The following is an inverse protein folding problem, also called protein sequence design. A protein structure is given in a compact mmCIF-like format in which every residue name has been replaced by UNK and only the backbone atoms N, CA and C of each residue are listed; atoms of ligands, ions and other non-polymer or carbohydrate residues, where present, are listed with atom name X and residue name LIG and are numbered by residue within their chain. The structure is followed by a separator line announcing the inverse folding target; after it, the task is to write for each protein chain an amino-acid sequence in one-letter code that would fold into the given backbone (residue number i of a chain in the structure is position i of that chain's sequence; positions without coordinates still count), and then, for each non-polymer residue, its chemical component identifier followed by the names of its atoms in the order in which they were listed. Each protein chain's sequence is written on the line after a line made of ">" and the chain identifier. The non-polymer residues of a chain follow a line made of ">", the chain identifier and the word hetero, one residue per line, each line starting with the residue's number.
data_IF_317946300857
#
_entry.id   IF_317946300857
#
_cell.length_a   1.000
_cell.length_b   1.000
_cell.length_c   1.000
_cell.angle_alpha   90.00
_cell.angle_beta   90.00
_cell.angle_gamma   90.00
#
_symmetry.space_group_name_H-M   'P 1'
#
loop_
_entity.id
_entity.type
_entity.pdbx_description
1 polymer ?
#
# COMPACT_ATOMS: atom_id res chain seq x y z
N UNK A 1 9.80 -18.72 -0.79
CA UNK A 1 11.04 -17.92 -1.35
C UNK A 1 10.84 -16.55 -0.58
N UNK A 2 11.81 -15.74 -1.48
CA UNK A 2 11.63 -14.55 -0.82
C UNK A 2 10.76 -13.47 -1.90
N UNK A 3 10.02 -12.64 -1.30
CA UNK A 3 9.36 -11.69 -2.81
C UNK A 3 9.66 -10.88 -3.35
N UNK A 4 9.43 -11.17 -4.90
CA UNK A 4 10.07 -10.15 -5.80
C UNK A 4 9.31 -8.69 -5.78
N UNK A 5 10.36 -7.49 -5.55
CA UNK A 5 9.69 -5.82 -5.93
C UNK A 5 9.15 -5.83 -7.17
N UNK A 6 7.97 -5.21 -7.11
CA UNK A 6 7.38 -4.54 -8.15
C UNK A 6 8.19 -4.17 -8.77
N UNK A 7 7.72 -3.88 -10.05
CA UNK A 7 8.62 -2.65 -10.91
C UNK A 7 8.48 -1.22 -10.82
N UNK A 8 9.13 -0.44 -10.52
CA UNK A 8 9.27 1.25 -10.26
C UNK A 8 8.02 1.81 -10.58
N UNK A 9 7.14 2.53 -9.95
CA UNK A 9 6.00 3.59 -10.56
C UNK A 9 6.77 4.81 -10.41
N UNK A 10 6.40 5.75 -11.26
CA UNK A 10 6.65 7.04 -10.96
C UNK A 10 6.24 7.73 -10.36
N UNK A 11 6.91 8.99 -9.29
CA UNK A 11 5.80 9.97 -8.51
C UNK A 11 4.54 10.61 -9.52
N UNK A 12 5.01 10.94 -10.40
CA UNK A 12 3.82 11.47 -11.27
C UNK A 12 2.61 10.40 -11.23
N UNK A 13 3.35 8.84 -11.48
CA UNK A 13 2.14 7.38 -11.95
C UNK A 13 1.49 7.96 -10.95
N UNK A 14 2.14 7.58 -9.62
CA UNK A 14 1.40 7.24 -8.29
C UNK A 14 0.55 8.13 -7.67
N UNK A 15 0.99 10.12 -8.25
CA UNK A 15 0.37 11.09 -8.09
C UNK A 15 -0.83 10.71 -8.79
N UNK A 16 -0.77 10.33 -9.86
CA UNK A 16 -1.86 10.94 -10.65
C UNK A 16 -2.95 9.13 -10.33
N UNK A 17 -2.69 7.97 -10.21
CA UNK A 17 -3.26 7.29 -9.71
C UNK A 17 -4.48 7.66 -8.51
N UNK A 18 -3.84 8.82 -7.54
CA UNK A 18 -4.68 8.45 -6.12
C UNK A 18 -5.88 8.98 -6.33
N UNK A 19 -6.61 9.70 -7.14
CA UNK A 19 -7.72 10.55 -7.50
C UNK A 19 -8.79 9.36 -7.63
N UNK A 20 -8.19 8.21 -7.80
CA UNK A 20 -9.31 6.51 -8.38
C UNK A 20 -8.79 5.63 -7.21
N UNK A 21 -8.54 6.41 -6.23
CA UNK A 21 -8.23 5.16 -4.99
C UNK A 21 -9.52 4.75 -4.62
N UNK A 22 -10.32 3.69 -4.64
CA UNK A 22 -11.73 2.99 -3.92
C UNK A 22 -11.86 3.45 -3.21
N UNK A 23 -10.84 3.49 -1.75
CA UNK A 23 -11.02 4.14 -0.74
C UNK A 23 -11.64 5.44 -0.62
N UNK A 24 -11.80 6.41 -1.04
CA UNK A 24 -12.70 7.38 -1.42
C UNK A 24 -14.40 7.56 -1.18
N UNK A 25 -14.23 6.38 -2.35
CA UNK A 25 -15.87 6.16 -2.43
C UNK A 25 -16.75 5.37 -1.14
N UNK A 26 -15.66 4.12 -1.02
CA UNK A 26 -16.04 3.18 -0.13
C UNK A 26 -15.02 2.49 0.67
N UNK A 27 -15.38 2.96 2.48
CA UNK A 27 -14.11 2.03 2.61
C UNK A 27 -14.11 1.33 3.98
N UNK A 28 -14.22 0.42 4.43
CA UNK A 28 -14.12 -0.86 5.15
C UNK A 28 -13.59 0.07 6.42
N UNK A 29 -12.52 0.34 6.68
CA UNK A 29 -12.00 0.71 7.53
C UNK A 29 -11.76 2.52 6.99
N UNK A 30 -12.39 3.48 7.35
CA UNK A 30 -12.26 4.68 7.20
C UNK A 30 -11.17 5.40 7.94
N UNK A 31 -10.65 4.84 9.22
CA UNK A 31 -10.18 5.76 10.10
C UNK A 31 -8.98 4.86 10.20
N UNK A 32 -8.56 3.98 9.46
CA UNK A 32 -7.07 3.43 9.24
C UNK A 32 -6.20 4.32 9.13
N UNK A 33 -5.14 3.97 9.82
CA UNK A 33 -3.93 4.72 10.45
C UNK A 33 -3.22 4.66 8.99
N UNK A 34 -3.06 3.71 8.66
CA UNK A 34 -2.25 4.04 7.15
C UNK A 34 -3.39 4.54 5.92
N UNK A 35 -4.32 4.15 5.67
CA UNK A 35 -4.87 4.24 4.44
C UNK A 35 -6.62 5.45 4.41
N UNK A 36 -6.74 5.33 5.73
CA UNK A 36 -8.09 5.49 6.03
C UNK A 36 -7.96 7.44 5.65
N UNK A 37 -9.12 8.00 4.94
CA UNK A 37 -9.46 9.06 4.43
C UNK A 37 -9.90 10.13 5.56
N UNK A 38 -10.74 9.25 6.73
CA UNK A 38 -11.22 10.26 8.12
C UNK A 38 -10.07 10.60 8.86
N UNK A 39 -8.85 9.71 8.39
CA UNK A 39 -7.54 10.84 9.13
C UNK A 39 -7.34 12.13 8.32
N UNK A 40 -6.74 12.71 9.71
CA UNK A 40 -6.56 14.46 9.58
C UNK A 40 -5.07 14.63 8.69
N UNK A 41 -5.09 15.06 7.95
CA UNK A 41 -3.47 15.00 7.70
C UNK A 41 -2.50 15.28 8.87
N UNK A 42 -1.30 14.51 8.92
CA UNK A 42 -0.20 14.68 9.93
C UNK A 42 -0.98 13.50 11.13
N UNK A 43 -2.13 13.74 10.95
CA UNK A 43 -2.22 12.33 12.21
C UNK A 43 -2.41 11.09 11.48
N UNK A 44 -2.93 10.22 10.27
CA UNK A 44 -2.93 8.91 9.75
C UNK A 44 -1.66 9.64 8.48
N UNK A 45 -1.07 7.98 8.10
CA UNK A 45 -0.34 8.18 6.87
C UNK A 45 -1.17 9.11 5.50
N UNK A 46 -2.17 8.50 5.35
CA UNK A 46 -3.14 9.20 4.34
C UNK A 46 -2.42 8.53 3.08
N UNK A 47 -2.40 7.31 2.84
CA UNK A 47 -1.58 6.40 1.77
C UNK A 47 -2.82 6.58 1.00
N UNK A 48 -3.32 6.66 -0.28
CA UNK A 48 -3.98 6.48 -0.81
C UNK A 48 -4.22 5.81 -2.51
N UNK A 49 -3.46 4.39 -2.26
CA UNK A 49 -3.41 3.77 -3.44
C UNK A 49 -4.01 3.56 -4.56
N UNK A 50 -4.03 4.53 -5.54
CA UNK A 50 -5.06 4.16 -6.76
C UNK A 50 -4.71 3.08 -7.45
N UNK A 51 -5.52 2.81 -8.71
CA UNK A 51 -5.22 2.19 -9.69
C UNK A 51 -3.81 2.49 -10.58
N UNK A 52 -3.00 2.05 -10.87
CA UNK A 52 -2.14 1.96 -11.96
C UNK A 52 -2.37 2.31 -12.97
N UNK A 53 -2.77 3.16 -14.51
CA UNK A 53 -2.99 2.70 -15.74
C UNK A 53 -2.32 1.74 -16.53
N UNK A 54 -2.90 0.80 -17.60
CA UNK A 54 -1.63 -0.29 -17.80
C UNK A 54 -1.16 -1.41 -17.12
N UNK A 55 -1.30 -1.21 -15.69
CA UNK A 55 -0.52 -2.55 -14.81
C UNK A 55 -1.99 -3.02 -14.07
N UNK A 56 -2.22 -3.70 -14.76
CA UNK A 56 -3.34 -4.80 -13.47
C UNK A 56 -3.01 -5.14 -12.50
N UNK A 57 -4.01 -5.11 -11.54
CA UNK A 57 -3.57 -5.64 -10.16
C UNK A 57 -2.59 -4.87 -9.20
N UNK A 58 -2.60 -3.43 -9.91
CA UNK A 58 -1.05 -2.57 -9.14
C UNK A 58 -1.72 -1.15 -8.99
N UNK A 59 -1.58 -0.92 -8.27
CA UNK A 59 -2.24 -0.14 -7.07
C UNK A 59 -0.32 0.90 -6.53
N UNK A 60 -1.19 2.23 -6.42
CA UNK A 60 0.28 3.22 -5.92
C UNK A 60 -0.31 4.38 -5.21
N UNK A 61 0.39 4.91 -4.38
CA UNK A 61 0.27 6.19 -3.86
C UNK A 61 1.89 6.68 -3.78
N UNK A 62 1.54 8.36 -4.13
CA UNK A 62 2.92 9.14 -3.05
C UNK A 62 2.92 9.37 -1.45
N UNK A 63 3.99 9.18 -0.89
CA UNK A 63 3.92 9.64 0.84
C UNK A 63 4.73 9.99 0.76
N UNK A 64 4.65 11.08 1.99
CA UNK A 64 5.74 12.37 2.63
C UNK A 64 5.52 12.00 3.71
N UNK A 65 6.49 11.49 4.83
CA UNK A 65 5.89 10.83 5.95
C UNK A 65 6.23 12.18 6.96
N UNK A 66 5.59 12.86 8.30
CA UNK A 66 5.94 13.13 9.03
C UNK A 66 6.68 13.19 10.59
N UNK A 67 6.56 11.59 10.37
CA UNK A 67 7.57 10.91 11.19
C UNK A 67 8.26 9.55 10.42
N UNK A 68 9.27 9.06 10.98
CA UNK A 68 9.50 8.07 10.66
C UNK A 68 9.95 7.33 12.12
N UNK A 69 9.89 5.92 11.83
CA UNK A 69 10.06 4.45 12.51
C UNK A 69 10.20 3.09 11.75
N UNK A 70 10.47 2.08 12.27
CA UNK A 70 10.19 1.12 11.61
C UNK A 70 9.08 0.58 11.72
N UNK A 71 7.64 1.07 12.57
CA UNK A 71 6.65 0.56 12.65
C UNK A 71 5.82 1.60 12.17
N UNK A 72 6.35 3.20 11.58
CA UNK A 72 5.82 3.69 10.73
C UNK A 72 5.86 3.14 9.01
N UNK A 73 7.24 2.80 8.71
CA UNK A 73 7.16 1.98 7.83
C UNK A 73 6.46 0.65 7.05
N UNK A 74 6.54 -0.14 8.59
CA UNK A 74 5.79 -1.17 8.48
C UNK A 74 4.42 -0.47 8.05
N UNK A 75 3.77 0.30 8.81
CA UNK A 75 2.41 0.81 8.42
C UNK A 75 2.20 1.20 7.04
N UNK A 76 3.14 1.91 6.69
CA UNK A 76 3.02 2.49 4.87
C UNK A 76 3.29 1.33 4.23
N UNK A 77 4.15 -0.18 4.72
CA UNK A 77 3.99 -1.10 3.81
C UNK A 77 2.53 -2.04 3.29
N UNK A 78 1.55 -1.62 4.57
CA UNK A 78 0.15 -2.21 5.25
C UNK A 78 -0.63 -2.33 3.78
N UNK A 79 -1.34 -1.45 3.91
CA UNK A 79 -2.56 -0.98 3.23
C UNK A 79 -2.74 -1.16 1.81
N UNK A 80 -1.65 -0.91 1.03
CA UNK A 80 -1.54 -0.82 -0.30
C UNK A 80 -1.69 -2.35 -0.90
N UNK A 81 -1.45 -3.27 -0.33
CA UNK A 81 -1.64 -4.65 -0.45
C UNK A 81 -3.18 -5.16 -0.57
N UNK A 82 -3.94 -4.50 0.16
CA UNK A 82 -5.74 -4.59 0.55
C UNK A 82 -5.69 -4.40 -0.68
N UNK A 83 -6.19 -2.92 -1.38
CA UNK A 83 -6.52 -2.81 -2.48
C UNK A 83 -5.79 -2.77 -3.56
N UNK A 84 -4.77 -3.48 -3.47
CA UNK A 84 -4.20 -4.21 -4.94
C UNK A 84 -5.14 -5.60 -5.21
N UNK A 85 -5.44 -6.29 -3.66
CA UNK A 85 -6.14 -7.54 -3.96
C UNK A 85 -7.67 -7.57 -3.95
N UNK A 86 -8.24 -6.31 -4.14
CA UNK A 86 -10.01 -5.63 -4.16
C UNK A 86 -10.43 -6.17 -3.18
N UNK A 87 -9.87 -5.36 -1.97
CA UNK A 87 -10.70 -4.97 -0.97
C UNK A 87 -11.90 -4.35 -1.01
N UNK A 88 -12.24 -3.72 -1.53
CA UNK A 88 -13.12 -2.80 -2.06
C UNK A 88 -14.18 -3.61 -3.00
N UNK A 89 -13.92 -4.90 -3.17
CA UNK A 89 -15.04 -5.75 -3.85
C UNK A 89 -15.71 -6.77 -2.30
N UNK A 90 -14.49 -7.00 -1.39
CA UNK A 90 -15.28 -7.71 0.08
C UNK A 90 -14.23 -7.55 1.07
N UNK A 91 -14.92 -7.30 1.73
CA UNK A 91 -13.77 -6.97 3.70
C UNK A 91 -12.84 -7.93 3.69
N UNK A 92 -11.35 -7.51 3.93
CA UNK A 92 -10.55 -8.49 4.43
C UNK A 92 -9.71 -7.93 4.94
N UNK A 93 -8.87 -9.10 6.30
CA UNK A 93 -8.23 -9.08 6.64
C UNK A 93 -6.65 -9.34 6.56
N UNK A 94 -6.05 -8.77 6.98
CA UNK A 94 -4.17 -9.20 7.08
C UNK A 94 -4.48 -10.44 7.80
N UNK A 95 -3.70 -11.89 7.27
CA UNK A 95 -3.62 -12.72 7.79
C UNK A 95 -2.40 -12.95 8.08
N UNK A 96 -1.59 -12.34 7.54
CA UNK A 96 0.04 -12.79 7.43
C UNK A 96 0.76 -11.46 6.46
N UNK A 97 1.78 -10.84 6.99
CA UNK A 97 2.95 -10.02 6.59
C UNK A 97 4.47 -10.91 6.71
N UNK A 98 5.22 -10.67 6.16
CA UNK A 98 6.55 -10.43 5.90
C UNK A 98 6.86 -9.50 5.16
N UNK A 99 8.12 -8.82 5.99
CA UNK A 99 8.69 -6.90 5.40
C UNK A 99 9.71 -6.74 5.84
N UNK A 100 10.43 -6.51 5.12
CA UNK A 100 11.81 -6.27 5.15
C UNK A 100 12.27 -4.72 5.13
N UNK A 101 12.48 -3.48 5.90
CA UNK A 101 12.89 -2.59 6.01
C UNK A 101 14.52 -2.48 5.87
N UNK A 102 14.70 -1.75 4.62
CA UNK A 102 16.71 -1.88 4.36
C UNK A 102 16.93 -0.46 5.01
N UNK A 103 16.13 0.82 4.64
CA UNK A 103 16.47 2.19 5.01
C UNK A 103 15.13 2.57 5.46
N UNK A 104 14.98 3.29 6.29
CA UNK A 104 13.53 4.24 6.64
C UNK A 104 13.86 5.52 5.91
N UNK A 105 12.73 5.84 5.58
CA UNK A 105 12.61 7.12 4.92
C UNK A 105 13.03 8.51 6.10
N UNK A 106 13.41 9.59 5.11
CA UNK A 106 13.56 10.50 5.99
C UNK A 106 12.09 11.31 5.81
N UNK A 107 12.01 12.66 6.88
CA UNK A 107 10.86 13.34 7.47
C UNK A 107 10.65 14.02 6.12
N UNK A 108 9.90 14.16 5.45
CA UNK A 108 9.60 15.61 4.21
C UNK A 108 10.43 14.60 2.94
N UNK A 109 10.46 13.38 2.88
CA UNK A 109 11.44 12.66 1.94
C UNK A 109 9.59 12.03 0.93
N UNK A 110 9.60 12.49 -0.47
CA UNK A 110 8.66 11.86 -1.39
C UNK A 110 8.75 10.53 -1.56
N UNK A 111 8.36 9.91 -1.30
CA UNK A 111 8.06 8.30 -1.45
C UNK A 111 7.11 7.62 -2.16
N UNK A 112 7.44 6.86 -2.72
CA UNK A 112 6.33 5.75 -3.48
C UNK A 112 5.95 4.64 -3.31
N UNK A 113 4.65 4.16 -2.73
CA UNK A 113 4.28 3.25 -1.99
C UNK A 113 3.45 2.07 -3.41
N UNK A 114 3.68 0.89 -3.56
CA UNK A 114 2.95 -0.05 -4.66
C UNK A 114 2.84 -1.28 -3.75
N UNK A 115 1.57 -1.66 -4.54
CA UNK A 115 0.85 -3.06 -4.32
C UNK A 115 0.81 -3.54 -5.21
N UNK A 116 0.60 -5.07 -5.47
CA UNK A 116 0.47 -5.40 -6.39
C UNK A 116 -0.44 -6.96 -6.24
N UNK A 117 -1.41 -7.28 -7.07
CA UNK A 117 -2.08 -8.91 -6.75
C UNK A 117 -0.87 -9.91 -7.13
N UNK A 118 -0.96 -10.75 -6.42
CA UNK A 118 -0.24 -11.86 -6.93
C UNK A 118 -0.78 -13.24 -6.32
N UNK A 119 -2.24 -13.22 -6.93
CA UNK A 119 -2.80 -13.96 -7.04
C UNK A 119 -3.62 -14.75 -5.70
N UNK A 120 -4.91 -15.37 -6.14
CA UNK A 120 -5.40 -15.88 -4.76
C UNK A 120 -5.46 -17.56 -4.91
N UNK A 121 -5.67 -17.82 -3.09
CA UNK A 121 -6.63 -19.50 -3.23
C UNK A 121 -7.59 -19.29 -2.18
N UNK A 122 -8.80 -19.25 -3.14
CA UNK A 122 -10.56 -19.61 -2.00
C UNK A 122 -10.18 -18.29 -1.05
N UNK A 123 -9.99 -17.99 -0.22
CA UNK A 123 -10.73 -16.86 0.62
C UNK A 123 -9.04 -15.73 0.91
N UNK A 124 -8.02 -16.00 0.32
CA UNK A 124 -6.49 -15.86 0.43
C UNK A 124 -6.29 -15.28 -0.49
N UNK A 125 -5.96 -14.11 -0.81
CA UNK A 125 -5.40 -13.37 -1.68
C UNK A 125 -4.28 -12.37 -1.16
N UNK A 126 -2.91 -12.96 -2.10
CA UNK A 126 -1.33 -12.64 -2.03
C UNK A 126 -1.09 -11.64 -2.66
N UNK A 127 -0.11 -10.59 -2.26
CA UNK A 127 0.20 -9.26 -2.48
C UNK A 127 0.97 -9.07 -2.22
N UNK A 128 2.13 -8.34 -2.85
CA UNK A 128 3.45 -7.63 -2.30
C UNK A 128 3.36 -6.59 -2.57
N UNK A 129 3.61 -5.58 -1.42
CA UNK A 129 3.75 -4.46 -1.46
C UNK A 129 4.96 -3.45 -1.59
N UNK A 130 5.62 -2.55 -1.92
CA UNK A 130 6.89 -1.54 -2.17
C UNK A 130 7.27 -0.59 -1.51
N UNK A 131 8.11 0.23 -0.68
CA UNK A 131 8.33 1.22 -0.64
C UNK A 131 9.85 1.59 -1.42
N UNK A 132 9.46 2.74 -2.12
CA UNK A 132 10.70 3.57 -2.82
C UNK A 132 11.09 5.00 -2.86
N UNK A 133 11.93 5.43 -2.75
CA UNK A 133 12.26 6.41 -2.84
C UNK A 133 11.63 7.05 -4.55
N UNK A 134 11.43 8.62 -4.34
CA UNK A 134 11.48 9.32 -5.80
C UNK A 134 12.50 8.57 -7.14
N UNK A 135 13.55 8.49 -6.78
CA UNK A 135 14.64 7.78 -7.66
C UNK A 135 14.32 6.36 -7.92
N UNK A 136 13.97 5.81 -6.83
CA UNK A 136 13.37 4.09 -7.38
C UNK A 136 13.83 3.20 -6.84
N UNK A 137 14.81 4.22 -5.53
CA UNK A 137 15.89 3.05 -4.48
C UNK A 137 14.33 2.53 -3.84
N UNK A 138 14.89 1.41 -3.35
CA UNK A 138 14.01 0.54 -2.83
C UNK A 138 14.29 0.35 -1.38
N UNK A 139 13.06 0.82 -0.76
CA UNK A 139 13.84 0.70 1.44
C UNK A 139 12.74 -0.42 2.00
N UNK A 140 11.69 -0.71 0.88
CA UNK A 140 11.32 -2.02 1.98
C UNK A 140 10.30 -2.77 0.84
N UNK A 141 9.81 -3.65 1.19
CA UNK A 141 9.44 -4.76 0.38
C UNK A 141 8.39 -5.84 1.97
N UNK A 142 7.44 -5.96 1.67
CA UNK A 142 6.54 -6.98 2.12
C UNK A 142 5.77 -7.86 0.92
N UNK A 143 5.71 -8.82 1.73
CA UNK A 143 4.83 -10.57 1.13
C UNK A 143 3.80 -10.32 1.75
N UNK A 144 2.44 -10.43 1.48
CA UNK A 144 1.22 -10.48 2.22
C UNK A 144 0.21 -11.21 2.03
N UNK A 145 -0.46 -12.13 2.93
CA UNK A 145 -2.22 -12.58 2.80
C UNK A 145 -3.09 -11.99 3.28
N UNK A 146 -3.60 -11.78 2.47
CA UNK A 146 -5.52 -10.78 2.63
C UNK A 146 -6.39 -12.25 3.05
N UNK A 147 -6.91 -11.95 4.02
CA UNK A 147 -8.00 -13.19 4.24
C UNK A 147 -9.53 -12.52 4.28
N UNK A 148 -10.55 -12.96 2.85
CA UNK A 148 -11.86 -12.22 3.27
C UNK A 148 -12.35 -12.73 4.41
N UNK A 149 -13.71 -11.66 4.48
CA UNK A 149 -14.06 -11.97 5.84
C UNK A 149 -15.50 -12.36 5.40
N UNK A 150 -15.75 -13.92 5.74
CA UNK A 150 -17.08 -14.29 5.38
C UNK A 150 -18.40 -13.45 5.65
N UNK A 151 -19.43 -13.23 4.60
CA UNK A 151 -20.49 -12.45 4.72
C UNK A 151 -21.62 -13.21 5.39
#
# INVERSE_FOLDING_TARGET
>A
AAAEPSAPVEVDEARAAEPAYAGHQQHPFPSCFSCGPERAEGDGLRIFPGPVPGRDGTVAATWTPHATSYEIAWAALDCAGAWASGIEEGPRVLGRMTARVDRLPEVGETLVVTGEARGSEGRKHHATTTLRTADGELLGLARQVWIEIPS
#
